data_IF_655518842381
#
_entry.id   IF_655518842381
#
_cell.length_a   1.000
_cell.length_b   1.000
_cell.length_c   1.000
_cell.angle_alpha   90.00
_cell.angle_beta   90.00
_cell.angle_gamma   90.00
#
_symmetry.space_group_name_H-M   'P 1'
#
loop_
_entity.id
_entity.type
_entity.pdbx_description
1 polymer ?
#
# COMPACT_ATOMS: atom_id res chain seq x y z
N UNK A 1 12.86 -3.17 -27.17
CA UNK A 1 13.47 -2.77 -26.18
C UNK A 1 13.35 -2.85 -24.59
N UNK A 2 13.46 -3.28 -24.11
CA UNK A 2 12.99 -3.45 -22.33
C UNK A 2 13.38 -1.30 -22.23
N UNK A 3 13.05 -0.79 -21.37
CA UNK A 3 12.52 0.56 -20.82
C UNK A 3 13.69 0.46 -20.10
N UNK A 4 15.02 1.83 -20.22
CA UNK A 4 16.17 1.17 -19.36
C UNK A 4 15.65 2.12 -18.18
N UNK A 5 14.42 2.61 -18.03
CA UNK A 5 14.44 3.46 -16.88
C UNK A 5 13.37 2.20 -15.92
N UNK A 6 12.65 1.59 -16.58
CA UNK A 6 11.93 0.63 -15.55
C UNK A 6 12.85 -0.39 -15.52
N UNK A 7 13.88 -0.69 -16.14
CA UNK A 7 14.99 -1.73 -16.12
C UNK A 7 15.83 -1.61 -14.65
N UNK A 8 16.61 -0.14 -14.48
CA UNK A 8 17.23 0.27 -13.78
C UNK A 8 18.50 0.18 -14.14
N UNK A 9 19.83 1.28 -13.38
CA UNK A 9 21.23 0.79 -13.42
C UNK A 9 22.23 0.98 -12.59
N UNK A 10 22.68 0.78 -11.72
CA UNK A 10 23.52 1.15 -10.56
C UNK A 10 22.92 0.18 -9.63
N UNK A 11 22.45 1.62 -8.83
CA UNK A 11 21.59 1.42 -7.41
C UNK A 11 20.30 1.26 -7.48
N UNK A 12 19.69 1.21 -8.73
CA UNK A 12 18.47 0.50 -9.28
C UNK A 12 18.48 -0.59 -9.43
N UNK A 13 19.53 -1.14 -9.82
CA UNK A 13 19.79 -2.62 -10.83
C UNK A 13 18.56 -3.59 -9.91
N UNK A 14 18.63 -4.46 -10.99
CA UNK A 14 18.00 -5.83 -10.23
C UNK A 14 18.79 -6.23 -9.31
N UNK A 15 19.92 -6.50 -8.99
CA UNK A 15 20.73 -6.63 -8.27
C UNK A 15 20.27 -6.01 -6.71
N UNK A 16 20.43 -4.99 -6.86
CA UNK A 16 19.80 -3.53 -5.80
C UNK A 16 18.65 -3.99 -5.37
N UNK A 17 17.44 -4.83 -6.16
CA UNK A 17 16.39 -5.06 -5.65
C UNK A 17 16.66 -6.38 -4.81
N UNK A 18 16.94 -7.47 -5.53
CA UNK A 18 17.83 -8.60 -4.87
C UNK A 18 18.23 -8.34 -3.37
N UNK A 19 19.23 -7.17 -3.19
CA UNK A 19 19.66 -7.23 -1.84
C UNK A 19 18.37 -6.94 -1.12
N UNK A 20 17.32 -6.00 -1.42
CA UNK A 20 15.97 -5.47 -0.60
C UNK A 20 15.94 -6.63 -0.57
N UNK A 21 15.00 -7.80 -1.29
CA UNK A 21 14.35 -8.58 -0.67
C UNK A 21 15.00 -9.68 -0.02
N UNK A 22 16.25 -9.76 0.20
CA UNK A 22 16.99 -10.37 1.15
C UNK A 22 16.91 -9.89 2.53
N UNK A 23 16.87 -8.69 2.35
CA UNK A 23 16.81 -7.70 3.60
C UNK A 23 15.34 -8.25 4.17
N UNK A 24 14.16 -8.23 3.59
CA UNK A 24 12.90 -8.04 3.70
C UNK A 24 12.51 -9.54 4.08
N UNK A 25 13.66 -10.73 3.81
CA UNK A 25 12.94 -11.96 4.54
C UNK A 25 13.75 -12.30 5.67
N UNK A 26 14.93 -11.28 6.03
CA UNK A 26 15.97 -11.20 7.35
C UNK A 26 14.93 -11.14 8.37
N UNK A 27 14.13 -9.97 7.69
CA UNK A 27 13.18 -9.42 8.99
C UNK A 27 11.96 -9.76 8.91
N UNK A 28 11.70 -11.03 8.49
CA UNK A 28 10.81 -11.74 8.94
C UNK A 28 9.16 -11.93 7.56
N UNK A 29 9.48 -11.11 6.47
CA UNK A 29 8.58 -11.39 5.10
C UNK A 29 9.23 -13.01 4.67
N UNK A 30 7.75 -13.70 4.58
CA UNK A 30 8.16 -15.40 4.42
C UNK A 30 7.16 -15.57 3.13
N UNK A 31 5.88 -15.15 2.39
CA UNK A 31 5.12 -14.74 1.44
C UNK A 31 5.81 -14.47 0.31
N UNK A 32 6.22 -15.60 -0.69
CA UNK A 32 7.42 -15.67 -1.94
C UNK A 32 6.67 -14.76 -3.11
N UNK A 33 5.72 -14.84 -3.12
CA UNK A 33 4.54 -14.01 -4.11
C UNK A 33 4.49 -12.56 -3.57
N UNK A 34 4.79 -11.74 -2.30
CA UNK A 34 4.65 -10.33 -1.95
C UNK A 34 5.95 -9.69 -2.23
N UNK A 35 7.37 -10.73 -1.46
CA UNK A 35 9.10 -10.95 -2.74
C UNK A 35 8.82 -10.52 -3.71
N UNK A 36 8.32 -10.92 -4.30
CA UNK A 36 8.51 -10.99 -6.01
C UNK A 36 8.01 -10.01 -6.35
N UNK A 37 6.85 -9.92 -5.96
CA UNK A 37 6.21 -8.33 -6.39
C UNK A 37 6.98 -7.04 -6.15
N UNK A 38 7.30 -7.03 -4.59
CA UNK A 38 8.79 -5.90 -4.70
C UNK A 38 10.01 -5.83 -5.10
N UNK A 39 10.24 -7.16 -5.54
CA UNK A 39 11.44 -7.32 -6.54
C UNK A 39 11.36 -7.00 -7.89
N UNK A 40 9.68 -7.18 -8.45
CA UNK A 40 9.48 -6.75 -9.45
C UNK A 40 8.83 -5.13 -10.15
N UNK A 41 8.37 -4.49 -8.95
CA UNK A 41 8.16 -3.43 -9.06
C UNK A 41 9.13 -2.26 -9.04
N UNK A 42 9.55 -1.71 -9.93
CA UNK A 42 10.41 -0.82 -10.04
C UNK A 42 10.37 0.36 -8.82
N UNK A 43 10.28 0.11 -7.97
CA UNK A 43 10.37 1.93 -6.86
C UNK A 43 10.72 3.02 -6.93
N UNK A 44 12.23 2.80 -7.49
CA UNK A 44 12.75 4.33 -8.10
C UNK A 44 12.14 5.16 -8.73
N UNK A 45 10.73 4.43 -10.02
CA UNK A 45 10.22 5.70 -10.29
C UNK A 45 8.94 6.11 -10.07
N UNK A 46 8.80 5.74 -8.49
CA UNK A 46 8.02 6.27 -7.45
C UNK A 46 8.36 7.49 -6.50
N UNK A 47 9.50 7.82 -7.04
CA UNK A 47 9.94 9.11 -6.04
C UNK A 47 10.73 10.04 -7.01
N UNK A 48 11.16 11.03 -6.33
CA UNK A 48 11.65 12.04 -7.21
C UNK A 48 13.27 11.15 -7.83
N UNK A 49 13.85 11.92 -8.62
CA UNK A 49 14.46 11.36 -9.73
C UNK A 49 16.06 11.10 -8.88
N UNK A 50 16.04 12.48 -7.92
CA UNK A 50 17.54 13.13 -7.26
C UNK A 50 17.15 12.05 -5.75
N UNK A 51 16.08 11.02 -5.45
CA UNK A 51 15.89 10.39 -4.70
C UNK A 51 15.71 8.57 -5.03
N UNK A 52 15.95 8.96 -6.63
CA UNK A 52 16.71 7.65 -7.26
C UNK A 52 17.45 6.55 -6.53
N UNK A 53 18.74 7.15 -6.07
CA UNK A 53 19.67 6.32 -5.68
C UNK A 53 19.07 5.56 -4.14
N UNK A 54 18.76 6.57 -3.62
CA UNK A 54 17.81 5.68 -2.37
C UNK A 54 16.74 5.12 -2.09
N UNK A 55 15.90 4.68 -3.52
CA UNK A 55 14.64 4.10 -3.75
C UNK A 55 14.87 2.62 -3.08
N UNK A 56 15.76 1.91 -3.15
CA UNK A 56 15.47 0.77 -2.82
C UNK A 56 16.38 0.59 -1.37
N UNK A 57 16.55 2.19 -0.40
CA UNK A 57 16.44 1.61 1.09
C UNK A 57 15.79 1.03 2.12
N UNK A 58 15.71 0.56 2.79
CA UNK A 58 14.27 0.38 3.96
C UNK A 58 14.15 1.36 4.46
N UNK A 59 13.66 2.47 4.03
CA UNK A 59 12.64 3.33 4.67
C UNK A 59 12.03 4.38 3.48
N UNK A 60 11.46 5.30 4.46
CA UNK A 60 10.22 5.81 3.79
C UNK A 60 11.05 7.20 3.08
N UNK A 61 10.74 7.72 2.00
CA UNK A 61 10.90 8.98 1.59
C UNK A 61 9.87 9.46 0.65
N UNK A 62 10.14 11.29 0.88
CA UNK A 62 8.80 11.99 0.11
C UNK A 62 8.82 12.05 -0.92
N UNK A 63 7.49 12.50 -1.39
CA UNK A 63 6.76 12.28 -2.61
C UNK A 63 6.02 13.49 -2.95
N UNK A 64 6.44 14.42 -2.40
CA UNK A 64 5.66 16.13 -2.07
C UNK A 64 4.82 16.07 -1.43
N UNK A 65 4.11 17.21 -1.13
CA UNK A 65 2.85 17.52 -0.12
C UNK A 65 2.56 17.11 1.07
N UNK A 66 3.83 16.56 1.80
CA UNK A 66 3.91 16.66 3.10
C UNK A 66 3.87 14.58 3.32
N UNK A 67 3.44 14.32 2.00
CA UNK A 67 3.41 12.84 1.72
C UNK A 67 4.86 11.63 1.66
N UNK A 68 4.50 10.44 1.95
CA UNK A 68 6.06 9.72 1.79
C UNK A 68 6.12 8.66 0.93
N UNK A 69 6.81 7.85 0.14
CA UNK A 69 6.47 6.60 0.10
C UNK A 69 6.90 5.51 1.19
N UNK A 70 5.70 4.67 1.82
CA UNK A 70 6.32 3.87 2.82
C UNK A 70 7.39 3.07 2.85
N UNK A 71 8.03 2.70 3.91
CA UNK A 71 9.21 1.86 3.79
C UNK A 71 9.05 0.83 3.48
N UNK A 72 10.31 0.21 2.71
CA UNK A 72 9.56 -1.24 1.74
C UNK A 72 8.93 -2.41 2.61
N UNK A 73 9.97 -2.69 4.08
CA UNK A 73 9.38 -3.45 4.89
C UNK A 73 7.83 -3.51 5.70
N UNK A 74 7.62 -2.24 5.51
CA UNK A 74 6.11 -1.90 5.73
C UNK A 74 4.97 -2.75 4.43
N UNK A 75 5.40 -1.97 3.53
CA UNK A 75 4.58 -2.06 1.86
C UNK A 75 4.43 -3.69 1.85
N UNK A 76 5.61 -4.31 2.82
CA UNK A 76 6.06 -5.80 2.56
C UNK A 76 4.85 -6.40 3.50
N UNK A 77 4.89 -6.24 4.85
CA UNK A 77 4.30 -6.55 5.65
C UNK A 77 2.68 -6.45 5.72
N UNK A 78 2.36 -4.74 5.18
CA UNK A 78 0.86 -5.00 4.73
C UNK A 78 0.07 -5.98 4.38
N UNK A 79 0.90 -5.86 2.76
CA UNK A 79 0.49 -6.79 1.92
C UNK A 79 0.62 -8.26 2.30
N UNK A 80 1.11 -8.69 2.84
CA UNK A 80 1.31 -10.26 3.49
C UNK A 80 0.34 -10.29 4.22
N UNK A 81 -0.03 -9.24 5.06
CA UNK A 81 -0.52 -9.09 6.68
C UNK A 81 -2.59 -9.57 5.59
N UNK A 82 -2.35 -8.87 4.54
CA UNK A 82 -3.59 -8.51 4.05
C UNK A 82 -4.01 -9.92 3.72
N UNK A 83 -3.12 -10.71 3.21
CA UNK A 83 -3.08 -12.13 2.09
C UNK A 83 -3.45 -13.49 2.70
N UNK A 84 -2.85 -13.07 3.83
CA UNK A 84 -3.00 -13.93 5.27
C UNK A 84 -3.99 -14.76 5.62
N UNK A 85 -4.29 -16.58 4.97
CA UNK A 85 -5.60 -16.99 4.97
C UNK A 85 -6.04 -16.76 3.72
N UNK A 86 -5.70 -16.70 2.98
CA UNK A 86 -6.65 -17.20 1.33
C UNK A 86 -6.68 -15.36 0.74
N UNK A 87 -6.95 -16.07 -0.92
CA UNK A 87 -7.23 -15.32 -1.99
C UNK A 87 -7.87 -14.13 -1.65
N UNK A 88 -7.40 -13.00 -2.63
CA UNK A 88 -8.47 -11.65 -2.39
C UNK A 88 -9.06 -11.25 -3.36
N UNK A 89 -10.45 -10.88 -3.78
CA UNK A 89 -10.39 -10.62 -5.20
C UNK A 89 -10.65 -9.23 -5.24
N UNK A 90 -11.75 -8.32 -4.20
CA UNK A 90 -12.52 -7.23 -4.45
C UNK A 90 -11.31 -6.47 -3.11
N UNK A 91 -10.74 -5.66 -3.57
CA UNK A 91 -10.04 -4.50 -2.54
C UNK A 91 -10.11 -3.43 -2.51
N UNK A 92 -9.71 -3.13 -1.45
CA UNK A 92 -9.64 -1.13 -1.28
C UNK A 92 -8.06 -0.90 -0.73
N UNK A 93 -8.03 -0.11 -1.77
CA UNK A 93 -6.25 1.13 -0.66
C UNK A 93 -6.97 2.44 -0.46
N UNK A 94 -6.64 3.18 0.37
CA UNK A 94 -6.78 4.54 1.34
C UNK A 94 -5.89 5.22 1.34
N UNK A 95 -5.40 5.76 0.36
CA UNK A 95 -4.08 6.81 0.34
C UNK A 95 -3.33 6.13 -0.76
N UNK A 96 -3.28 6.34 -2.34
CA UNK A 96 -2.92 5.94 -3.13
C UNK A 96 -1.68 6.16 -3.22
N UNK A 97 -1.36 7.74 -2.87
CA UNK A 97 0.16 8.24 -2.68
C UNK A 97 0.78 8.49 -4.16
N UNK A 98 1.97 8.15 -4.29
CA UNK A 98 2.95 7.78 -5.45
C UNK A 98 2.39 6.57 -6.76
N UNK A 99 1.77 5.89 -5.74
CA UNK A 99 1.19 4.35 -6.18
C UNK A 99 1.66 3.22 -6.27
N UNK A 100 2.63 3.32 -5.33
CA UNK A 100 3.97 2.14 -5.28
C UNK A 100 3.23 1.27 -4.59
N UNK A 101 2.43 0.95 -3.29
CA UNK A 101 1.81 -0.25 -2.54
C UNK A 101 0.64 -0.49 -3.80
N UNK A 102 0.07 0.51 -4.54
CA UNK A 102 -0.71 -0.03 -5.64
C UNK A 102 -0.40 -1.42 -6.33
N UNK A 103 0.40 -0.51 -7.30
CA UNK A 103 1.10 -1.63 -8.04
C UNK A 103 1.78 -2.82 -7.63
N UNK A 104 2.30 -2.61 -6.28
CA UNK A 104 2.53 -4.26 -5.62
C UNK A 104 1.32 -5.24 -5.42
N UNK A 105 0.25 -4.29 -5.12
CA UNK A 105 -1.09 -5.10 -4.72
C UNK A 105 -1.58 -5.50 -5.99
N UNK A 106 -2.05 -4.13 -6.71
CA UNK A 106 -2.97 -4.93 -8.19
C UNK A 106 -2.61 -5.85 -8.72
N UNK A 107 -1.33 -6.78 -9.18
CA UNK A 107 -1.33 -7.88 -9.19
C UNK A 107 -1.68 -9.28 -8.54
N UNK A 108 -1.87 -8.89 -7.87
CA UNK A 108 -2.12 -9.74 -6.73
C UNK A 108 -3.52 -10.37 -6.26
N UNK A 109 -4.52 -9.49 -7.05
CA UNK A 109 -5.95 -9.22 -6.60
C UNK A 109 -6.62 -9.45 -8.21
N UNK A 110 -8.12 -9.09 -8.15
CA UNK A 110 -8.65 -9.20 -9.57
C UNK A 110 -8.96 -7.90 -9.42
N UNK A 111 -9.57 -7.03 -8.83
CA UNK A 111 -9.92 -5.87 -8.51
C UNK A 111 -9.06 -4.92 -7.34
N UNK A 112 -8.74 -3.90 -7.65
CA UNK A 112 -8.31 -3.24 -6.63
C UNK A 112 -8.95 -1.28 -6.44
N UNK A 113 -9.95 -0.85 -6.06
CA UNK A 113 -10.03 0.44 -5.97
C UNK A 113 -8.89 1.01 -4.89
N UNK A 114 -8.54 2.02 -5.78
CA UNK A 114 -7.84 3.23 -4.50
C UNK A 114 -8.38 4.54 -4.34
N UNK A 115 -8.16 5.35 -2.83
CA UNK A 115 -8.95 6.61 -2.85
C UNK A 115 -7.77 7.45 -2.42
N UNK A 116 -7.29 8.83 -2.96
CA UNK A 116 -6.50 9.23 -2.94
C UNK A 116 -7.24 10.74 -2.68
N UNK A 117 -6.52 11.85 -1.31
CA UNK A 117 -7.46 13.12 -0.85
C UNK A 117 -6.69 13.86 -1.68
N UNK A 118 -5.48 13.82 -2.48
CA UNK A 118 -4.56 14.59 -3.12
C UNK A 118 -4.60 14.56 -4.84
N UNK A 119 -5.02 15.65 -5.17
CA UNK A 119 -5.72 15.10 -6.68
C UNK A 119 -4.12 14.81 -7.51
N UNK A 120 -3.02 15.87 -7.28
CA UNK A 120 -2.05 15.69 -8.31
C UNK A 120 -0.96 14.79 -7.67
N UNK A 121 -1.41 13.91 -6.68
CA UNK A 121 -0.79 12.50 -6.21
C UNK A 121 -1.27 11.60 -7.09
N UNK A 122 -2.93 11.43 -6.84
CA UNK A 122 -3.65 10.38 -7.45
C UNK A 122 -3.58 10.59 -8.99
N UNK A 123 -3.34 11.85 -9.81
CA UNK A 123 -2.92 11.88 -11.19
C UNK A 123 -1.81 11.17 -11.55
N UNK A 124 -0.77 11.48 -10.51
CA UNK A 124 1.00 10.90 -11.25
C UNK A 124 1.14 9.22 -11.06
N UNK A 125 0.22 9.21 -9.82
CA UNK A 125 0.54 7.99 -9.76
C UNK A 125 -0.98 6.97 -10.77
N UNK A 126 -1.48 7.48 -11.39
CA UNK A 126 -2.45 7.08 -12.49
C UNK A 126 -1.35 6.84 -14.11
N UNK A 127 -0.87 7.83 -14.18
CA UNK A 127 -0.05 7.61 -15.34
C UNK A 127 1.41 6.78 -14.71
N UNK A 128 1.48 6.89 -13.72
CA UNK A 128 2.83 5.46 -13.65
C UNK A 128 2.50 4.24 -13.54
N UNK A 129 0.95 3.60 -13.05
CA UNK A 129 0.58 2.65 -13.21
C UNK A 129 -0.04 2.11 -14.73
N UNK A 130 -0.43 2.82 -15.29
CA UNK A 130 -0.97 2.91 -16.66
C UNK A 130 0.81 2.55 -17.48
N UNK A 131 1.85 3.22 -17.62
CA UNK A 131 2.71 3.05 -17.88
C UNK A 131 3.26 1.27 -17.39
N UNK A 132 2.86 1.12 -16.24
CA UNK A 132 3.60 -0.23 -15.94
C UNK A 132 2.77 -1.25 -16.50
N UNK A 133 1.40 -1.25 -17.00
CA UNK A 133 0.05 -1.78 -17.48
C UNK A 133 -0.62 -2.35 -16.83
N UNK A 134 -0.48 -2.00 -15.19
CA UNK A 134 -1.28 -2.07 -14.44
C UNK A 134 -3.20 -1.80 -14.63
N UNK A 135 -3.90 -2.37 -14.87
CA UNK A 135 -5.30 -2.22 -15.68
C UNK A 135 -6.47 -2.45 -14.80
N UNK A 136 -6.15 -3.14 -13.36
CA UNK A 136 -7.28 -3.62 -12.68
C UNK A 136 -7.65 -2.27 -11.59
N UNK A 137 -7.66 -1.63 -11.72
CA UNK A 137 -7.28 -0.62 -10.70
C UNK A 137 -8.14 0.65 -10.84
N UNK A 138 -9.47 0.69 -9.86
CA UNK A 138 -10.10 1.87 -10.04
C UNK A 138 -9.49 3.00 -9.02
N UNK A 139 -9.37 3.90 -9.64
CA UNK A 139 -9.24 5.31 -8.97
C UNK A 139 -10.50 6.45 -8.45
N UNK A 140 -10.20 6.97 -7.37
CA UNK A 140 -11.51 7.80 -6.44
C UNK A 140 -10.08 9.07 -6.23
N UNK A 141 -10.76 9.90 -6.51
CA UNK A 141 -10.89 11.43 -6.01
C UNK A 141 -11.37 11.57 -4.57
N UNK A 142 -10.93 11.52 -3.18
CA UNK A 142 -12.18 11.44 -2.41
C UNK A 142 -11.25 11.27 -1.58
N UNK A 143 -12.48 11.31 0.14
CA UNK A 143 -11.98 11.25 1.43
C UNK A 143 -12.20 9.69 1.66
N UNK A 144 -10.88 9.02 1.78
CA UNK A 144 -10.72 7.58 2.24
C UNK A 144 -11.13 7.23 3.78
N UNK A 145 -11.22 8.12 4.19
CA UNK A 145 -12.31 7.48 5.83
C UNK A 145 -13.53 7.17 5.49
N UNK A 146 -14.54 7.51 4.54
CA UNK A 146 -15.12 7.43 4.06
C UNK A 146 -15.10 5.88 3.39
N UNK A 147 -14.79 5.00 2.80
CA UNK A 147 -14.46 3.95 2.06
C UNK A 147 -14.97 4.35 0.85
N UNK A 148 -15.76 3.14 0.04
CA UNK A 148 -16.05 3.61 -1.49
C UNK A 148 -17.74 2.62 -1.30
N UNK A 149 -18.56 2.71 -0.58
CA UNK A 149 -19.83 2.19 -0.75
C UNK A 149 -20.10 1.24 -2.20
N UNK A 150 -20.33 1.94 -2.85
CA UNK A 150 -20.45 1.33 -4.90
C UNK A 150 -19.76 0.31 -5.22
N UNK A 151 -18.23 0.22 -4.14
CA UNK A 151 -17.50 -0.75 -4.85
C UNK A 151 -17.78 -2.03 -4.03
N UNK A 152 -17.81 -1.67 -2.61
CA UNK A 152 -18.43 -2.97 -1.57
C UNK A 152 -19.03 -3.71 -2.01
N UNK A 153 -19.41 -5.19 -0.85
CA UNK A 153 -18.39 -5.56 0.13
C UNK A 153 -17.08 -5.55 -0.48
N UNK A 154 -15.80 -5.51 0.29
CA UNK A 154 -14.58 -6.05 0.00
C UNK A 154 -13.63 -6.86 0.91
N UNK A 155 -13.06 -7.74 0.43
CA UNK A 155 -12.23 -9.04 0.82
C UNK A 155 -11.23 -8.27 1.88
N UNK A 156 -10.45 -7.34 1.29
CA UNK A 156 -9.41 -6.50 1.98
C UNK A 156 -9.62 -5.08 2.12
N UNK A 157 -9.39 -4.35 2.73
CA UNK A 157 -8.84 -2.79 2.92
C UNK A 157 -7.60 -2.60 3.78
N UNK A 158 -7.00 -2.14 2.32
CA UNK A 158 -5.11 -1.46 3.75
C UNK A 158 -5.07 0.27 3.31
N UNK A 159 -5.03 0.84 4.37
CA UNK A 159 -5.12 1.86 4.62
C UNK A 159 -3.34 2.02 4.69
N UNK A 160 -3.19 3.40 3.92
CA UNK A 160 -1.50 3.73 4.09
C UNK A 160 -1.56 5.42 5.13
N UNK A 161 -2.34 5.64 5.74
CA UNK A 161 -1.90 7.23 6.87
C UNK A 161 -3.18 6.43 8.06
N UNK A 162 -2.95 7.16 9.17
CA UNK A 162 -2.94 6.73 10.54
C UNK A 162 -4.22 7.12 10.86
N UNK A 163 -5.60 7.00 11.63
CA UNK A 163 -6.31 7.55 11.92
C UNK A 163 -6.00 7.62 13.51
N UNK A 164 -6.40 8.21 14.18
CA UNK A 164 -6.61 8.14 15.54
C UNK A 164 -7.12 6.88 16.35
N UNK A 165 -8.75 6.66 15.47
CA UNK A 165 -9.02 5.84 15.77
C UNK A 165 -9.39 4.66 14.30
N UNK A 166 -9.98 3.51 13.64
CA UNK A 166 -10.54 2.88 12.53
C UNK A 166 -11.59 3.52 12.32
N UNK A 167 -11.78 4.03 11.24
CA UNK A 167 -12.87 4.66 10.70
C UNK A 167 -14.14 3.50 10.55
N UNK A 168 -15.52 3.49 11.45
CA UNK A 168 -16.55 3.06 11.44
C UNK A 168 -17.26 2.60 9.84
N UNK A 169 -16.95 3.19 8.74
CA UNK A 169 -17.18 2.93 7.80
C UNK A 169 -16.72 2.34 6.53
N UNK A 170 -15.03 1.58 7.48
CA UNK A 170 -14.35 1.05 6.38
C UNK A 170 -14.46 -0.60 7.23
N UNK A 171 -14.62 -0.99 8.31
CA UNK A 171 -15.28 -2.30 9.10
C UNK A 171 -16.57 -2.21 8.29
N UNK A 172 -17.22 -1.28 8.36
CA UNK A 172 -18.76 -1.49 7.53
C UNK A 172 -18.78 -2.50 6.26
N UNK A 173 -17.91 -1.70 5.38
CA UNK A 173 -17.61 -2.35 3.96
C UNK A 173 -16.87 -3.62 3.64
N UNK A 174 -16.53 -3.99 4.81
CA UNK A 174 -15.80 -5.16 5.11
C UNK A 174 -17.17 -6.38 4.84
N UNK A 175 -16.52 -7.92 3.85
CA UNK A 175 -17.40 -8.96 3.63
C UNK A 175 -17.19 -9.68 5.19
N UNK A 176 -17.68 -10.53 5.28
CA UNK A 176 -17.52 -11.53 6.75
C UNK A 176 -16.12 -12.61 6.19
N UNK A 177 -15.24 -12.73 6.82
CA UNK A 177 -14.05 -13.15 6.37
C UNK A 177 -12.75 -12.41 5.75
N UNK A 178 -13.39 -11.07 5.51
CA UNK A 178 -12.72 -9.55 5.14
C UNK A 178 -11.39 -9.14 6.05
N UNK A 179 -10.64 -8.57 5.59
CA UNK A 179 -9.53 -7.92 6.63
C UNK A 179 -9.01 -6.30 6.79
N UNK A 180 -9.20 -5.81 7.37
CA UNK A 180 -8.40 -4.21 7.36
C UNK A 180 -7.33 -3.81 7.81
N UNK A 181 -6.16 -3.76 7.20
CA UNK A 181 -5.22 -3.39 7.97
C UNK A 181 -4.77 -2.03 7.94
N UNK A 182 -4.52 -1.39 8.93
CA UNK A 182 -4.38 0.07 9.27
C UNK A 182 -3.57 0.28 10.42
N UNK A 183 -2.70 1.37 10.42
CA UNK A 183 -2.07 2.08 11.07
C UNK A 183 -3.03 2.87 12.11
N UNK A 184 -3.42 2.62 13.69
CA UNK A 184 -3.81 3.76 14.39
C UNK A 184 -2.95 3.57 15.75
N UNK A 185 -3.29 5.25 16.15
CA UNK A 185 -2.79 6.02 17.12
C UNK A 185 -2.31 7.44 16.41
N UNK A 186 -2.38 7.94 17.83
CA UNK A 186 -1.25 8.85 17.77
C UNK A 186 0.04 9.34 17.36
N UNK A 187 0.94 10.83 16.33
CA UNK A 187 2.41 10.81 15.76
C UNK A 187 2.74 9.59 17.26
N UNK A 188 4.35 9.10 16.35
CA UNK A 188 5.26 8.32 17.78
C UNK A 188 4.50 7.42 18.76
N UNK A 189 3.49 7.16 18.43
CA UNK A 189 2.40 5.35 18.92
C UNK A 189 1.86 4.75 18.25
N UNK A 190 1.92 4.88 16.72
CA UNK A 190 1.41 4.01 15.95
C UNK A 190 1.30 2.60 16.03
N UNK A 191 0.30 1.80 16.23
CA UNK A 191 0.42 0.39 15.55
C UNK A 191 -0.37 0.23 14.56
N UNK A 192 0.69 -0.57 13.52
CA UNK A 192 -0.16 -1.77 12.57
C UNK A 192 -1.19 -2.81 13.31
N UNK A 193 -2.36 -2.75 12.86
CA UNK A 193 -3.33 -3.63 13.00
C UNK A 193 -4.19 -3.88 12.26
N UNK A 194 -4.35 -5.59 12.38
CA UNK A 194 -5.19 -6.37 11.45
C UNK A 194 -6.76 -5.90 11.94
N UNK A 195 -8.02 -6.12 11.53
CA UNK A 195 -9.15 -6.83 11.83
C UNK A 195 -9.46 -7.41 10.57
N UNK A 196 -10.03 -8.54 11.55
CA UNK A 196 -10.74 -9.79 10.80
C UNK A 196 -12.57 -9.44 11.18
N UNK A 197 -13.37 -9.58 10.08
CA UNK A 197 -14.82 -9.46 9.96
C UNK A 197 -15.11 -11.27 10.22
N UNK A 198 -15.65 -11.30 11.31
CA UNK A 198 -16.65 -12.67 11.83
C UNK A 198 -18.31 -12.13 11.56
N UNK A 199 -18.88 -13.30 11.52
CA UNK A 199 -20.10 -13.50 11.95
C UNK A 199 -20.79 -12.17 12.79
N UNK A 200 -20.34 -12.27 14.03
CA UNK A 200 -20.55 -11.89 14.98
C UNK A 200 -19.66 -11.07 15.52
N UNK A 201 -18.40 -10.97 15.31
CA UNK A 201 -17.87 -10.10 15.71
C UNK A 201 -16.39 -9.44 14.95
N UNK A 202 -15.44 -8.40 15.51
CA UNK A 202 -14.19 -7.69 14.52
C UNK A 202 -13.11 -8.44 15.74
N UNK A 203 -12.19 -9.25 15.17
CA UNK A 203 -11.51 -9.66 15.03
C UNK A 203 -9.99 -8.89 15.46
N UNK A 204 -9.64 -8.01 16.26
CA UNK A 204 -8.42 -7.29 16.90
C UNK A 204 -6.54 -7.84 16.72
N UNK A 205 -5.86 -7.34 15.46
CA UNK A 205 -4.58 -8.00 15.95
C UNK A 205 -3.35 -7.42 15.92
N UNK A 206 -2.64 -7.12 16.71
CA UNK A 206 -1.34 -5.47 16.60
C UNK A 206 -0.79 -6.68 16.02
N UNK A 207 0.03 -5.93 14.61
CA UNK A 207 0.98 -6.42 14.38
C UNK A 207 2.43 -5.48 13.94
N UNK A 208 2.35 -4.89 15.07
CA UNK A 208 3.46 -3.81 15.86
C UNK A 208 3.64 -2.17 15.11
N UNK A 209 4.64 -1.97 15.78
CA UNK A 209 4.68 -0.11 16.12
C UNK A 209 5.24 0.08 14.24
N UNK A 210 4.49 1.58 13.85
CA UNK A 210 4.83 2.45 12.68
C UNK A 210 4.65 3.69 12.90
N UNK A 211 5.14 4.11 11.95
CA UNK A 211 5.02 5.65 11.83
C UNK A 211 4.53 6.15 9.66
N UNK A 212 3.63 6.72 10.20
CA UNK A 212 2.52 7.07 9.12
C UNK A 212 2.27 8.75 9.04
N UNK A 213 1.73 9.40 8.30
CA UNK A 213 1.10 10.31 7.97
C UNK A 213 -0.36 10.63 8.55
N UNK A 214 -0.75 11.30 8.98
CA UNK A 214 -2.40 10.86 9.78
C UNK A 214 -3.35 11.04 8.59
N UNK A 215 -4.20 10.04 8.57
CA UNK A 215 -5.46 9.84 8.15
C UNK A 215 -6.68 11.38 8.11
N UNK A 216 -6.26 12.36 7.10
CA UNK A 216 -6.84 13.22 6.89
C UNK A 216 -8.41 13.48 6.20
N UNK A 217 -9.26 13.88 6.47
CA UNK A 217 -10.72 14.27 5.96
C UNK A 217 -10.70 15.35 5.25
N UNK A 218 -11.78 15.21 3.85
CA UNK A 218 -11.77 16.15 3.19
C UNK A 218 -10.96 15.63 1.89
N UNK A 219 -10.80 16.75 0.54
CA UNK A 219 -9.81 16.69 -0.20
C UNK A 219 -9.39 18.07 -0.68
N UNK A 220 -7.92 18.04 -0.84
CA UNK A 220 -7.47 19.07 -1.44
C UNK A 220 -6.87 18.70 -3.07
#
# INVERSE_FOLDING_TARGET
>A
MADLRLAGIGMTSARTRDRLVQRLREQGISNLTVLERIRNVPRHIFVDEALGSRAYEDTALPIGFGQTISQPFIVARMTEALLEGGSIDNVLEVGTGCGYQTAVLAPLVKRLSTIERIEPLLTRARERLKELGIRNVRFRHGDGSLGWKTQAPFDGILVAAAPLAVPEPLLKQLRVGGRLIVPIGPEGQQQLVRFTCREQRIEREPLGPVAFVPLLGGTT
#
